data_IF_584156705427
#
_entry.id   IF_584156705427
#
_cell.length_a   1.000
_cell.length_b   1.000
_cell.length_c   1.000
_cell.angle_alpha   90.00
_cell.angle_beta   90.00
_cell.angle_gamma   90.00
#
_symmetry.space_group_name_H-M   'P 1'
#
loop_
_entity.id
_entity.type
_entity.pdbx_description
1 polymer ?
#
# COMPACT_ATOMS: atom_id res chain seq x y z
N UNK A 1 -3.60 29.49 -11.10
CA UNK A 1 -2.91 28.80 -12.25
C UNK A 1 -2.56 27.33 -11.19
N UNK A 2 -3.22 26.25 -11.84
CA UNK A 2 -2.83 25.00 -11.74
C UNK A 2 -1.22 24.34 -11.04
N UNK A 3 -0.42 23.80 -10.28
CA UNK A 3 0.87 23.61 -10.79
C UNK A 3 0.28 22.40 -11.46
N UNK A 4 1.49 21.97 -12.16
CA UNK A 4 1.90 21.05 -13.29
C UNK A 4 2.27 19.83 -12.07
N UNK A 5 1.79 18.43 -11.45
CA UNK A 5 1.80 17.89 -11.16
C UNK A 5 3.34 16.70 -11.52
N UNK A 6 4.57 17.01 -10.71
CA UNK A 6 5.92 16.51 -11.28
C UNK A 6 5.94 14.88 -12.05
N UNK A 7 6.21 14.55 -12.79
CA UNK A 7 6.22 13.87 -13.60
C UNK A 7 6.66 12.41 -12.73
N UNK A 8 6.36 11.02 -12.89
CA UNK A 8 6.39 9.85 -12.15
C UNK A 8 7.95 9.89 -12.09
N UNK A 9 8.84 9.66 -11.49
CA UNK A 9 9.81 8.99 -10.99
C UNK A 9 10.19 7.74 -12.31
N UNK A 10 9.39 6.98 -12.44
CA UNK A 10 10.04 5.50 -13.05
C UNK A 10 9.38 5.63 -14.58
N UNK A 11 9.27 6.70 -14.94
CA UNK A 11 8.94 6.93 -16.58
C UNK A 11 10.19 6.40 -17.44
N UNK A 12 11.55 7.48 -16.86
CA UNK A 12 12.30 6.48 -17.63
C UNK A 12 13.24 5.27 -17.64
N UNK A 13 12.90 4.31 -16.90
CA UNK A 13 13.19 2.83 -16.71
C UNK A 13 12.77 1.90 -17.77
N UNK A 14 11.26 2.13 -18.20
CA UNK A 14 10.38 1.79 -19.13
C UNK A 14 11.35 1.70 -20.66
N UNK A 15 11.82 3.05 -20.80
CA UNK A 15 12.10 2.99 -22.18
C UNK A 15 13.51 2.21 -22.94
N UNK A 16 14.10 1.55 -21.65
CA UNK A 16 15.38 1.06 -21.93
C UNK A 16 15.62 -0.28 -22.05
N UNK A 17 14.17 -1.48 -22.40
CA UNK A 17 13.87 -2.82 -22.78
C UNK A 17 14.53 -3.51 -23.73
N UNK A 18 14.39 -2.46 -24.89
CA UNK A 18 13.95 -2.76 -26.18
C UNK A 18 14.92 -2.94 -26.98
N UNK A 19 16.20 -3.01 -26.83
CA UNK A 19 17.26 -3.36 -27.75
C UNK A 19 17.49 -5.07 -27.69
N UNK A 20 16.84 -5.91 -28.03
CA UNK A 20 17.21 -7.45 -28.33
C UNK A 20 16.46 -8.25 -29.10
N UNK A 21 15.69 -7.77 -30.15
CA UNK A 21 14.92 -9.49 -30.92
C UNK A 21 15.91 -9.59 -32.31
N UNK A 22 16.24 -10.49 -32.88
CA UNK A 22 15.97 -11.38 -34.38
C UNK A 22 16.20 -10.67 -35.51
N UNK A 23 17.00 -11.05 -36.49
CA UNK A 23 17.91 -10.17 -37.61
C UNK A 23 17.16 -11.36 -38.44
N UNK A 24 15.88 -11.54 -38.97
CA UNK A 24 15.83 -12.48 -40.18
C UNK A 24 15.71 -11.28 -41.93
N UNK A 25 16.47 -11.92 -42.78
CA UNK A 25 16.71 -11.46 -43.92
C UNK A 25 15.09 -10.71 -44.84
N UNK A 26 15.66 -9.19 -44.54
CA UNK A 26 13.84 -8.64 -44.92
C UNK A 26 14.73 -8.09 -46.35
N UNK A 27 13.31 -7.96 -47.31
CA UNK A 27 13.63 -6.97 -48.39
C UNK A 27 14.28 -5.39 -48.34
N UNK A 28 15.10 -4.90 -49.15
CA UNK A 28 15.22 -2.97 -49.02
C UNK A 28 14.51 -2.79 -48.41
N UNK A 29 12.94 -2.46 -49.18
CA UNK A 29 12.09 -1.84 -48.94
C UNK A 29 10.84 -1.90 -47.38
N UNK A 30 11.39 -3.01 -47.11
CA UNK A 30 10.64 -3.10 -45.84
C UNK A 30 11.66 -2.53 -44.64
N UNK A 31 13.35 -2.76 -44.64
CA UNK A 31 13.87 -1.91 -43.90
C UNK A 31 13.72 -0.22 -43.86
N UNK A 32 13.47 0.38 -45.21
CA UNK A 32 13.40 1.42 -45.26
C UNK A 32 11.91 2.03 -44.85
N UNK A 33 11.31 1.30 -44.60
CA UNK A 33 9.84 1.23 -44.09
C UNK A 33 9.94 1.04 -42.74
N UNK A 34 10.30 -0.03 -42.16
CA UNK A 34 10.98 -0.38 -40.76
C UNK A 34 11.40 1.16 -39.92
N UNK A 35 13.00 1.52 -40.64
CA UNK A 35 13.35 2.45 -40.35
C UNK A 35 12.49 4.02 -40.05
N UNK A 36 11.51 4.24 -40.64
CA UNK A 36 10.91 5.64 -40.60
C UNK A 36 9.52 5.37 -39.74
N UNK A 37 9.09 4.32 -39.71
CA UNK A 37 8.15 3.82 -38.17
C UNK A 37 9.04 4.21 -37.15
N UNK A 38 10.16 3.70 -36.71
CA UNK A 38 10.66 3.54 -35.57
C UNK A 38 11.44 5.25 -35.74
N UNK A 39 11.39 5.90 -36.12
CA UNK A 39 12.01 6.98 -36.00
C UNK A 39 10.78 8.23 -35.43
N UNK A 40 9.93 7.55 -36.30
CA UNK A 40 8.40 7.88 -35.94
C UNK A 40 8.22 7.68 -34.51
N UNK A 41 8.75 6.88 -34.09
CA UNK A 41 7.98 6.42 -32.81
C UNK A 41 9.25 7.43 -31.49
N UNK A 42 10.67 7.25 -32.20
CA UNK A 42 11.47 7.80 -31.65
C UNK A 42 11.12 9.60 -31.31
N UNK A 43 10.58 9.95 -32.30
CA UNK A 43 10.14 11.47 -31.99
C UNK A 43 8.96 11.59 -31.42
N UNK A 44 8.21 10.65 -31.16
CA UNK A 44 6.81 10.46 -30.37
C UNK A 44 7.23 10.34 -28.97
N UNK A 45 8.40 9.96 -28.77
CA UNK A 45 8.62 9.50 -27.20
C UNK A 45 9.72 10.77 -26.67
N UNK A 46 10.77 11.16 -27.64
CA UNK A 46 11.27 12.06 -27.68
C UNK A 46 10.04 13.40 -27.07
N UNK A 47 9.00 13.77 -27.80
CA UNK A 47 7.60 14.71 -27.37
C UNK A 47 7.19 14.07 -25.82
N UNK A 48 6.87 13.04 -25.88
CA UNK A 48 6.67 12.77 -24.00
C UNK A 48 7.60 12.83 -23.57
N UNK A 49 8.75 12.40 -23.36
CA UNK A 49 9.93 13.18 -22.36
C UNK A 49 9.97 14.48 -21.88
N UNK A 50 9.96 15.33 -23.20
CA UNK A 50 9.69 16.39 -23.37
C UNK A 50 8.34 17.03 -22.38
N UNK A 51 7.95 15.94 -22.15
CA UNK A 51 6.06 17.02 -21.66
C UNK A 51 5.11 17.47 -22.81
N UNK A 52 5.72 17.34 -24.16
CA UNK A 52 5.26 18.02 -25.19
C UNK A 52 3.92 16.81 -25.63
N UNK A 53 2.71 16.88 -25.03
CA UNK A 53 1.66 15.74 -24.68
C UNK A 53 1.14 15.65 -26.23
N UNK A 54 0.56 17.04 -26.43
CA UNK A 54 0.29 17.68 -27.94
C UNK A 54 0.72 17.16 -29.16
N UNK A 55 1.60 17.15 -29.39
CA UNK A 55 3.27 16.71 -30.18
C UNK A 55 3.00 15.52 -30.34
N UNK A 56 3.38 14.14 -29.34
CA UNK A 56 3.45 13.30 -29.11
C UNK A 56 2.10 12.47 -29.57
N UNK A 57 1.23 13.41 -29.09
CA UNK A 57 -0.31 12.65 -29.79
C UNK A 57 -0.80 12.77 -31.25
N UNK A 58 -0.18 13.72 -31.92
CA UNK A 58 -0.18 14.12 -32.87
C UNK A 58 0.64 13.10 -34.21
N UNK A 59 1.94 13.06 -33.70
CA UNK A 59 3.03 11.95 -34.14
C UNK A 59 2.31 10.76 -34.14
N UNK A 60 1.99 9.80 -32.68
CA UNK A 60 1.09 8.84 -32.63
C UNK A 60 -0.35 8.08 -33.28
N UNK A 61 -0.87 9.35 -33.65
CA UNK A 61 -2.16 9.88 -34.16
C UNK A 61 -1.91 9.61 -35.89
N UNK A 62 -0.86 10.17 -36.23
CA UNK A 62 -0.49 10.07 -37.52
C UNK A 62 0.12 8.53 -37.93
N UNK A 63 0.52 7.94 -37.33
CA UNK A 63 1.49 6.20 -37.17
C UNK A 63 0.17 5.69 -37.45
N UNK A 64 -0.75 5.50 -36.91
CA UNK A 64 -1.89 4.90 -36.70
C UNK A 64 -2.73 5.82 -38.35
N UNK A 65 -3.01 6.45 -39.05
CA UNK A 65 -3.44 7.23 -39.80
C UNK A 65 -3.25 6.71 -41.12
N UNK A 66 -1.64 6.29 -41.06
CA UNK A 66 -0.59 5.82 -41.79
C UNK A 66 -1.33 4.11 -41.93
N UNK A 67 -1.52 3.15 -41.11
CA UNK A 67 -2.19 2.15 -41.16
C UNK A 67 -0.91 1.76 -39.73
N UNK A 68 -0.25 1.99 -39.57
CA UNK A 68 0.38 1.40 -38.42
C UNK A 68 0.19 1.15 -37.04
N UNK A 69 -0.54 -0.34 -36.86
CA UNK A 69 -1.30 -0.30 -35.93
C UNK A 69 0.36 -1.41 -35.18
N UNK A 70 0.60 -0.61 -34.40
CA UNK A 70 1.94 -1.36 -33.81
C UNK A 70 1.74 -1.11 -31.98
N UNK A 71 1.83 -2.25 -31.60
CA UNK A 71 1.46 -2.15 -29.69
C UNK A 71 2.11 -0.75 -28.59
N UNK A 72 3.46 -0.54 -29.33
CA UNK A 72 4.13 0.78 -29.09
C UNK A 72 3.12 2.06 -29.35
N UNK A 73 2.56 2.31 -30.48
CA UNK A 73 1.88 3.50 -30.75
C UNK A 73 0.43 3.25 -29.89
N UNK A 74 -0.36 2.34 -29.81
CA UNK A 74 -1.09 2.22 -28.75
C UNK A 74 -0.94 2.73 -27.10
N UNK A 75 0.36 1.54 -26.53
CA UNK A 75 0.67 1.70 -25.36
C UNK A 75 1.23 3.64 -25.06
N UNK A 76 1.77 4.15 -26.19
CA UNK A 76 2.46 5.70 -25.78
C UNK A 76 0.78 6.41 -26.13
N UNK A 77 -0.21 6.59 -26.94
CA UNK A 77 -1.12 7.19 -26.43
C UNK A 77 -1.92 7.00 -25.05
N UNK A 78 -1.87 5.53 -24.69
CA UNK A 78 -2.33 5.18 -23.36
C UNK A 78 -1.67 6.06 -22.44
N UNK A 79 -0.15 6.05 -21.99
CA UNK A 79 0.09 7.13 -21.56
C UNK A 79 0.00 8.04 -21.55
N UNK A 80 -0.29 9.13 -22.93
CA UNK A 80 -0.72 10.48 -22.71
C UNK A 80 -2.16 10.91 -21.94
N UNK A 81 -2.59 10.00 -22.58
CA UNK A 81 -4.61 10.02 -22.09
C UNK A 81 -4.21 9.71 -20.22
N UNK A 82 -3.14 8.71 -20.15
CA UNK A 82 -3.10 8.78 -18.91
C UNK A 82 -2.71 10.17 -17.71
N UNK A 83 -1.52 10.67 -18.53
CA UNK A 83 -0.84 11.90 -18.09
C UNK A 83 -2.05 12.94 -18.06
N UNK A 84 -2.80 13.09 -19.41
CA UNK A 84 -3.85 14.17 -19.48
C UNK A 84 -5.35 13.49 -17.76
N UNK A 85 -5.37 12.84 -17.50
CA UNK A 85 -6.16 11.97 -16.48
C UNK A 85 -7.40 11.72 -16.82
N UNK A 86 -7.15 10.96 -18.99
CA UNK A 86 -8.52 10.78 -19.40
C UNK A 86 -8.27 9.04 -18.88
N UNK A 87 -8.62 8.63 -17.80
CA UNK A 87 -8.22 6.97 -17.61
C UNK A 87 -9.03 6.32 -18.73
N UNK A 88 -10.34 6.76 -19.10
CA UNK A 88 -11.29 5.90 -19.48
C UNK A 88 -10.49 5.73 -21.27
N UNK A 89 -9.97 6.23 -21.83
CA UNK A 89 -9.14 6.59 -23.17
C UNK A 89 -8.10 5.46 -23.28
N UNK A 90 -7.24 6.00 -21.55
CA UNK A 90 -6.04 5.06 -21.18
C UNK A 90 -6.04 3.87 -21.13
N UNK A 91 -7.47 3.15 -20.88
CA UNK A 91 -7.81 1.67 -20.43
C UNK A 91 -8.19 1.32 -22.03
N UNK A 92 -8.80 2.29 -23.26
CA UNK A 92 -9.13 1.24 -24.24
C UNK A 92 -7.73 1.41 -25.17
N UNK A 93 -6.67 2.47 -24.94
CA UNK A 93 -5.29 2.14 -25.33
C UNK A 93 -4.43 1.37 -25.01
N UNK A 94 -4.58 0.95 -23.98
CA UNK A 94 -3.59 0.16 -22.97
C UNK A 94 -4.03 -1.39 -23.96
N UNK A 95 -5.69 -1.43 -23.75
CA UNK A 95 -6.17 -2.86 -24.32
C UNK A 95 -5.78 -3.08 -25.55
N UNK A 96 -5.57 -2.18 -26.35
CA UNK A 96 -4.99 -2.17 -28.29
C UNK A 96 -3.95 -2.59 -28.08
N UNK A 97 -2.95 -1.75 -26.95
CA UNK A 97 -1.72 -2.57 -26.96
C UNK A 97 -1.86 -3.93 -26.51
N UNK A 98 -2.66 -4.40 -25.82
CA UNK A 98 -2.51 -5.82 -25.19
C UNK A 98 -2.60 -6.78 -25.82
N UNK A 99 -3.93 -6.56 -26.87
CA UNK A 99 -4.16 -7.14 -27.74
C UNK A 99 -3.29 -7.55 -28.90
N UNK A 100 -2.53 -6.65 -29.28
CA UNK A 100 -0.98 -7.17 -30.17
C UNK A 100 -0.29 -7.50 -29.60
N UNK A 101 0.27 -7.33 -28.17
CA UNK A 101 1.57 -7.96 -27.58
C UNK A 101 0.94 -8.23 -26.20
N UNK A 102 0.45 -9.30 -25.45
CA UNK A 102 -0.47 -9.76 -24.46
C UNK A 102 0.57 -10.09 -23.33
N UNK A 103 2.01 -10.06 -23.89
CA UNK A 103 2.98 -10.06 -22.60
C UNK A 103 3.64 -8.87 -22.79
N UNK A 104 2.94 -7.60 -22.72
CA UNK A 104 3.42 -6.38 -22.32
C UNK A 104 3.37 -6.26 -21.16
N UNK A 105 4.35 -6.28 -19.75
CA UNK A 105 4.04 -6.00 -18.60
C UNK A 105 3.83 -4.61 -18.41
N UNK A 106 4.69 -3.68 -19.39
CA UNK A 106 4.31 -2.03 -19.15
C UNK A 106 2.97 -1.92 -19.53
N UNK A 107 2.37 -2.31 -20.39
CA UNK A 107 1.16 -2.13 -20.76
C UNK A 107 -0.25 -2.35 -19.44
N UNK A 108 0.18 -3.52 -19.02
CA UNK A 108 -0.32 -4.33 -18.10
C UNK A 108 -0.73 -3.27 -17.27
N UNK A 109 0.24 -2.88 -15.95
CA UNK A 109 1.09 -1.94 -14.93
C UNK A 109 0.21 -0.81 -15.30
N UNK A 110 0.20 0.14 -16.38
CA UNK A 110 -0.56 1.15 -17.05
C UNK A 110 -2.35 0.87 -17.04
N UNK A 111 -2.43 -0.28 -17.57
CA UNK A 111 -3.90 -0.49 -17.32
C UNK A 111 -4.44 -0.95 -16.70
N UNK A 112 -3.75 -1.25 -15.25
CA UNK A 112 -4.12 -1.38 -13.94
C UNK A 112 -4.33 -0.22 -13.31
N UNK A 113 -2.99 0.57 -13.17
CA UNK A 113 -2.92 1.90 -12.45
C UNK A 113 -4.53 2.82 -12.72
N UNK A 114 -4.60 2.43 -14.04
CA UNK A 114 -5.80 3.50 -14.97
C UNK A 114 -7.47 2.92 -14.21
N UNK A 115 -7.31 1.76 -14.23
CA UNK A 115 -9.05 0.70 -14.17
C UNK A 115 -9.02 1.04 -12.64
N UNK A 116 -7.71 1.30 -11.44
CA UNK A 116 -7.39 1.91 -10.08
C UNK A 116 -8.02 2.94 -10.14
N UNK A 117 -7.65 3.89 -10.87
CA UNK A 117 -8.10 5.76 -10.78
C UNK A 117 -9.50 5.70 -11.06
N UNK A 118 -10.22 4.29 -11.93
CA UNK A 118 -11.60 4.45 -12.93
C UNK A 118 -12.59 3.61 -11.49
N UNK A 119 -11.94 3.56 -10.04
CA UNK A 119 -12.55 2.26 -9.14
C UNK A 119 -12.61 1.02 -9.70
N UNK A 120 -12.60 0.48 -10.66
CA UNK A 120 -12.37 -0.78 -11.00
C UNK A 120 -11.11 -1.53 -10.42
N UNK A 121 -11.92 -2.02 -9.49
CA UNK A 121 -10.02 -2.63 -8.66
C UNK A 121 -10.46 -4.02 -8.85
N UNK A 122 -10.83 -5.15 -9.13
CA UNK A 122 -11.24 -6.17 -9.54
C UNK A 122 -10.51 -6.42 -10.55
N UNK A 123 -10.85 -5.91 -11.50
CA UNK A 123 -9.63 -5.79 -12.90
C UNK A 123 -8.41 -5.40 -12.85
N UNK A 124 -8.59 -4.40 -11.96
CA UNK A 124 -7.22 -3.79 -11.72
C UNK A 124 -6.07 -4.75 -11.03
N UNK A 125 -6.79 -5.72 -9.87
CA UNK A 125 -6.05 -6.55 -9.10
C UNK A 125 -5.46 -7.55 -10.60
N UNK A 126 -5.99 -7.79 -11.01
CA UNK A 126 -5.81 -9.37 -11.95
C UNK A 126 -5.00 -8.68 -13.08
N UNK A 127 -4.94 -7.43 -13.82
CA UNK A 127 -3.37 -6.90 -14.66
C UNK A 127 -2.48 -6.59 -13.76
N UNK A 128 -2.52 -5.88 -12.51
CA UNK A 128 -1.57 -5.58 -12.13
C UNK A 128 -0.90 -6.75 -11.12
N UNK A 129 -1.89 -7.98 -11.25
CA UNK A 129 -0.82 -9.44 -10.53
C UNK A 129 -0.40 -9.82 -12.17
N UNK A 130 -1.00 -9.63 -13.10
CA UNK A 130 -0.67 -10.53 -14.27
C UNK A 130 1.27 -9.58 -14.66
N UNK A 131 1.08 -8.44 -14.31
CA UNK A 131 2.03 -7.12 -14.60
C UNK A 131 3.55 -8.04 -13.27
N UNK A 132 2.60 -7.70 -12.69
CA UNK A 132 4.04 -8.02 -11.14
C UNK A 132 4.60 -9.96 -11.56
N UNK A 133 3.94 -10.87 -12.12
CA UNK A 133 4.04 -11.70 -12.75
C UNK A 133 5.22 -11.68 -14.13
N UNK A 134 5.15 -10.58 -14.98
CA UNK A 134 5.61 -10.30 -15.82
C UNK A 134 6.88 -9.41 -15.74
N UNK A 135 7.01 -8.79 -14.69
CA UNK A 135 8.06 -8.18 -14.24
C UNK A 135 8.59 -8.34 -12.77
N UNK A 136 8.84 -8.95 -12.00
CA UNK A 136 8.98 -9.11 -11.02
C UNK A 136 9.96 -8.63 -9.89
N UNK A 137 10.71 -7.70 -10.83
CA UNK A 137 11.60 -7.06 -10.09
C UNK A 137 11.15 -5.64 -10.18
N UNK A 138 9.89 -5.22 -10.92
CA UNK A 138 9.61 -3.65 -10.97
C UNK A 138 8.95 -3.56 -9.79
N UNK A 139 9.68 -2.19 -8.79
CA UNK A 139 8.83 -1.70 -7.56
C UNK A 139 7.53 -1.28 -7.51
N UNK A 140 6.98 -0.79 -9.03
CA UNK A 140 5.92 0.45 -9.26
C UNK A 140 5.04 -0.84 -9.31
N UNK A 141 5.23 -1.99 -10.07
CA UNK A 141 3.93 -2.87 -9.93
C UNK A 141 3.30 -3.78 -8.98
N UNK A 142 4.11 -3.69 -8.23
CA UNK A 142 4.27 -4.49 -6.69
C UNK A 142 2.93 -3.06 -5.41
N UNK A 143 3.67 -1.89 -5.71
CA UNK A 143 3.38 -0.48 -5.32
C UNK A 143 1.50 -0.70 -6.19
N UNK A 144 1.33 -0.77 -7.20
CA UNK A 144 -0.17 -0.36 -7.66
C UNK A 144 -0.48 -1.92 -7.12
N UNK A 145 0.13 -2.73 -7.05
CA UNK A 145 -1.12 -4.13 -6.91
C UNK A 145 -1.25 -3.94 -5.43
N UNK A 146 -0.66 -3.42 -4.67
CA UNK A 146 -0.42 -3.37 -3.05
C UNK A 146 -1.95 -2.42 -2.88
N UNK A 147 -1.87 -1.28 -3.82
CA UNK A 147 -2.87 -0.94 -3.86
C UNK A 147 -4.25 -1.37 -4.29
N UNK A 148 -4.33 -2.55 -5.37
CA UNK A 148 -5.41 -3.20 -5.51
C UNK A 148 -5.96 -4.03 -4.57
N UNK A 149 -5.27 -4.08 -3.98
CA UNK A 149 -5.46 -5.26 -2.87
C UNK A 149 -5.96 -4.69 -1.79
N UNK A 150 -5.53 -3.75 -1.49
CA UNK A 150 -6.05 -3.03 -0.54
C UNK A 150 -7.68 -2.38 -1.02
N UNK A 151 -7.98 -1.74 -2.30
CA UNK A 151 -9.31 -1.27 -2.81
C UNK A 151 -10.04 -2.83 -3.04
N UNK A 152 -9.92 -3.53 -2.94
CA UNK A 152 -10.46 -5.15 -2.82
C UNK A 152 -10.56 -5.60 -1.47
N UNK A 153 -10.62 -5.25 -0.22
CA UNK A 153 -10.80 -5.25 1.33
C UNK A 153 -10.33 -6.46 1.63
N UNK A 154 -8.49 -6.90 0.68
CA UNK A 154 -7.48 -7.65 0.95
C UNK A 154 -6.11 -6.85 1.67
N UNK A 155 -6.31 -7.00 3.23
CA UNK A 155 -5.30 -6.04 3.55
C UNK A 155 -3.95 -6.90 3.69
N UNK A 156 -3.52 -8.47 4.03
CA UNK A 156 -3.14 -8.88 4.04
C UNK A 156 -2.26 -9.47 3.04
N UNK A 157 -2.87 -9.45 1.85
CA UNK A 157 -2.09 -9.66 0.32
C UNK A 157 -1.64 -8.30 -0.20
N UNK A 158 -2.13 -7.08 0.33
CA UNK A 158 -1.18 -5.54 0.56
C UNK A 158 -0.13 -5.50 1.15
N UNK A 159 -0.30 -6.44 2.50
CA UNK A 159 0.89 -5.98 3.24
C UNK A 159 2.21 -6.58 2.65
N UNK A 160 1.69 -8.09 2.24
CA UNK A 160 2.76 -8.98 1.69
C UNK A 160 3.38 -8.23 0.52
N UNK A 161 2.62 -7.44 -0.78
CA UNK A 161 3.06 -6.91 -1.66
C UNK A 161 4.25 -5.70 -1.44
N UNK A 162 3.72 -4.44 -0.36
CA UNK A 162 4.70 -4.17 -0.14
C UNK A 162 5.51 -4.42 0.74
N UNK A 163 5.58 -5.70 1.45
CA UNK A 163 6.82 -6.52 2.58
C UNK A 163 8.25 -6.91 1.57
N UNK A 164 7.54 -7.32 0.03
CA UNK A 164 8.12 -7.62 -0.86
C UNK A 164 8.87 -6.35 -1.64
N UNK A 165 7.93 -5.05 -1.92
CA UNK A 165 8.72 -4.24 -2.10
C UNK A 165 9.72 -3.41 -1.61
N UNK A 166 9.53 -3.32 0.14
CA UNK A 166 10.85 -3.18 1.07
C UNK A 166 12.07 -4.21 0.80
N UNK A 167 11.49 -5.11 0.21
CA UNK A 167 13.06 -6.33 0.39
C UNK A 167 13.27 -6.20 -1.14
N UNK A 168 12.90 -5.62 -2.13
CA UNK A 168 13.64 -4.75 -3.32
C UNK A 168 14.18 -4.00 -3.62
N UNK A 169 13.51 -2.53 -2.52
CA UNK A 169 14.26 -1.30 -2.65
C UNK A 169 14.68 -0.87 -1.16
N UNK A 170 15.47 -1.26 -0.19
CA UNK A 170 15.64 -1.29 1.00
C UNK A 170 15.95 0.32 1.05
N UNK A 171 16.30 0.79 0.41
CA UNK A 171 16.89 2.49 1.01
C UNK A 171 15.65 3.42 0.80
N UNK A 172 14.52 2.88 0.09
CA UNK A 172 13.49 3.66 0.01
C UNK A 172 12.37 3.97 0.76
N UNK A 173 12.39 4.81 1.37
CA UNK A 173 11.57 5.74 3.02
C UNK A 173 10.21 5.28 2.60
N UNK A 174 9.81 5.63 1.51
CA UNK A 174 8.43 5.86 0.98
C UNK A 174 8.11 4.71 1.04
N UNK A 175 8.28 3.27 0.63
CA UNK A 175 7.81 2.01 0.60
C UNK A 175 8.05 1.63 1.85
N UNK A 176 9.11 1.81 3.16
CA UNK A 176 8.82 1.12 4.63
C UNK A 176 7.82 2.00 5.08
N UNK A 177 7.28 3.24 4.85
CA UNK A 177 6.24 4.19 5.19
C UNK A 177 5.18 3.68 5.13
N UNK A 178 4.75 3.34 3.82
CA UNK A 178 3.81 2.78 2.68
C UNK A 178 3.42 1.72 3.74
N UNK A 179 4.30 0.41 3.76
CA UNK A 179 4.16 -0.87 4.60
C UNK A 179 3.77 -0.59 6.04
N UNK A 180 3.93 0.23 6.69
CA UNK A 180 3.84 0.87 8.38
C UNK A 180 2.15 1.14 8.35
N UNK A 181 1.79 2.24 7.27
CA UNK A 181 0.72 2.33 7.11
C UNK A 181 -0.16 1.22 6.59
N UNK A 182 0.18 0.15 5.84
CA UNK A 182 -0.58 -0.95 5.60
C UNK A 182 -0.82 -2.04 7.01
N UNK A 183 0.53 -1.78 7.64
CA UNK A 183 0.23 -2.85 9.29
C UNK A 183 -0.72 -1.70 10.26
N UNK A 184 -0.78 -1.25 10.31
CA UNK A 184 -1.73 -0.19 10.66
C UNK A 184 -3.64 -0.60 10.49
N UNK A 185 -3.35 -0.43 9.40
CA UNK A 185 -4.80 -1.08 8.67
C UNK A 185 -4.86 -2.67 8.72
N UNK A 186 -4.16 -3.45 8.76
CA UNK A 186 -3.73 -4.63 8.80
C UNK A 186 -4.44 -5.01 10.61
N UNK A 187 -3.49 -4.37 11.25
CA UNK A 187 -4.05 -4.12 12.78
C UNK A 187 -5.52 -4.05 13.05
N UNK A 188 -6.00 -2.99 12.51
CA UNK A 188 -7.75 -2.74 12.63
C UNK A 188 -8.49 -3.66 11.96
N UNK A 189 -8.16 -4.13 10.99
CA UNK A 189 -8.85 -5.54 10.41
C UNK A 189 -8.68 -6.48 11.09
N UNK A 190 -7.84 -7.04 11.47
CA UNK A 190 -7.57 -8.51 12.35
C UNK A 190 -8.54 -7.99 13.55
N UNK A 191 -8.78 -6.98 14.63
CA UNK A 191 -9.78 -6.54 15.74
C UNK A 191 -11.14 -6.82 15.13
N UNK A 192 -11.42 -6.16 13.71
CA UNK A 192 -12.47 -6.80 13.16
C UNK A 192 -12.91 -7.71 12.83
N UNK A 193 -12.21 -9.01 12.58
CA UNK A 193 -12.56 -9.96 12.37
C UNK A 193 -12.34 -10.85 13.67
N UNK A 194 -11.78 -10.58 14.92
CA UNK A 194 -12.07 -11.26 16.08
C UNK A 194 -13.50 -10.61 16.36
N UNK A 195 -13.61 -9.48 16.80
CA UNK A 195 -15.05 -8.81 16.63
C UNK A 195 -15.81 -9.72 16.18
N UNK A 196 -16.06 -9.83 14.87
CA UNK A 196 -17.04 -10.40 14.29
C UNK A 196 -17.56 -12.22 14.75
N UNK A 197 -16.12 -12.99 15.29
CA UNK A 197 -15.77 -14.19 14.77
C UNK A 197 -16.79 -14.07 16.64
N UNK A 198 -15.62 -12.89 17.86
CA UNK A 198 -15.90 -13.41 19.22
C UNK A 198 -15.89 -11.99 19.69
N UNK A 199 -17.27 -11.29 19.63
CA UNK A 199 -17.33 -9.92 20.05
C UNK A 199 -17.05 -9.90 21.73
N UNK A 200 -17.56 -10.68 22.26
CA UNK A 200 -16.61 -10.85 24.13
C UNK A 200 -15.14 -10.89 24.14
N UNK A 201 -14.35 -11.45 23.33
CA UNK A 201 -13.22 -11.85 23.63
C UNK A 201 -12.25 -11.11 24.44
N UNK A 202 -11.40 -11.58 25.36
CA UNK A 202 -10.86 -11.08 25.87
C UNK A 202 -9.44 -10.60 25.78
N UNK A 203 -8.85 -11.12 24.33
CA UNK A 203 -8.09 -10.17 23.44
C UNK A 203 -8.46 -9.58 22.65
N UNK A 204 -9.92 -9.45 22.29
CA UNK A 204 -10.34 -8.14 21.58
C UNK A 204 -10.35 -6.93 22.63
N UNK A 205 -11.03 -7.26 23.42
CA UNK A 205 -11.64 -6.07 24.99
C UNK A 205 -10.03 -5.62 24.95
N UNK A 206 -8.77 -6.35 25.75
CA UNK A 206 -7.44 -6.04 25.83
C UNK A 206 -6.92 -4.88 24.75
N UNK A 207 -7.24 -5.30 23.65
CA UNK A 207 -6.41 -4.45 22.35
C UNK A 207 -7.32 -3.39 22.44
N UNK A 208 -8.54 -3.06 22.47
CA UNK A 208 -9.34 -1.74 22.85
C UNK A 208 -9.21 -1.04 23.96
N UNK A 209 -8.65 -1.69 25.13
CA UNK A 209 -8.19 -0.95 26.04
C UNK A 209 -7.03 -0.39 25.86
N UNK A 210 -5.96 -1.43 24.91
CA UNK A 210 -4.69 -0.22 24.66
C UNK A 210 -4.92 0.88 23.45
N UNK A 211 -5.81 0.47 22.53
CA UNK A 211 -5.72 1.48 21.40
C UNK A 211 -6.95 2.84 22.13
N UNK A 212 -7.41 2.71 23.43
CA UNK A 212 -8.26 3.76 24.22
C UNK A 212 -7.14 4.37 24.98
N UNK A 213 -5.91 3.81 25.56
CA UNK A 213 -4.82 4.12 26.39
C UNK A 213 -3.94 4.90 25.64
N UNK A 214 -3.59 4.53 24.51
CA UNK A 214 -2.80 5.71 23.58
C UNK A 214 -3.25 6.68 23.33
N UNK A 215 -4.73 6.43 22.76
CA UNK A 215 -5.76 7.91 22.26
C UNK A 215 -5.80 9.00 24.20
N UNK A 216 -5.15 8.51 24.93
CA UNK A 216 -5.75 9.13 26.46
C UNK A 216 -7.01 8.88 26.67
N UNK A 217 -7.77 8.39 25.99
CA UNK A 217 -9.25 8.07 26.62
C UNK A 217 -8.96 7.06 27.73
N UNK A 218 -8.50 7.34 29.07
CA UNK A 218 -8.34 6.32 30.33
C UNK A 218 -9.66 5.54 30.44
N UNK A 219 -10.50 6.06 30.63
CA UNK A 219 -11.95 5.39 31.62
C UNK A 219 -12.60 4.59 30.21
N UNK A 220 -12.47 5.02 28.99
CA UNK A 220 -12.83 3.28 27.69
C UNK A 220 -11.84 3.15 28.05
N UNK A 221 -10.24 2.80 28.21
CA UNK A 221 -9.32 1.71 28.60
C UNK A 221 -9.49 0.89 29.42
N UNK A 222 -9.84 1.55 30.80
CA UNK A 222 -9.96 0.90 32.05
C UNK A 222 -11.42 -0.35 31.69
N UNK A 223 -12.65 0.92 31.23
CA UNK A 223 -13.54 -0.48 31.08
C UNK A 223 -13.61 -1.49 30.15
N UNK A 224 -12.67 -1.36 28.92
CA UNK A 224 -12.35 -1.77 28.15
C UNK A 224 -11.33 -3.05 28.60
N UNK A 225 -10.37 -2.55 29.22
CA UNK A 225 -9.72 -4.22 30.23
C UNK A 225 -10.03 -4.39 31.57
N UNK A 226 -11.04 -3.90 32.10
CA UNK A 226 -12.22 -4.51 33.07
C UNK A 226 -13.09 -5.68 32.13
N UNK A 227 -13.25 -5.32 30.56
CA UNK A 227 -14.29 -6.51 30.20
C UNK A 227 -13.21 -7.43 29.92
N UNK A 228 -12.20 -7.36 29.30
CA UNK A 228 -11.62 -8.45 29.41
C UNK A 228 -10.73 -9.39 30.56
N UNK A 229 -10.32 -8.37 31.52
CA UNK A 229 -10.42 -9.42 32.36
C UNK A 229 -11.52 -10.15 32.85
N UNK A 230 -12.43 -9.76 32.87
CA UNK A 230 -13.96 -10.57 33.19
C UNK A 230 -14.07 -11.90 32.26
N UNK A 231 -14.01 -11.52 31.00
CA UNK A 231 -13.63 -12.81 30.10
C UNK A 231 -12.71 -13.87 30.24
N UNK A 232 -11.53 -13.51 30.30
CA UNK A 232 -10.43 -14.42 31.07
C UNK A 232 -9.86 -13.65 32.21
N UNK A 233 -10.09 -14.10 33.33
CA UNK A 233 -9.74 -14.01 34.75
C UNK A 233 -7.85 -14.27 34.91
N UNK A 234 -7.85 -15.16 33.76
CA UNK A 234 -5.98 -15.17 33.94
C UNK A 234 -5.33 -14.65 33.06
N UNK A 235 -5.69 -13.72 32.46
CA UNK A 235 -4.89 -12.57 31.13
C UNK A 235 -4.15 -11.75 32.16
N UNK A 236 -3.26 -12.35 31.95
CA UNK A 236 -1.94 -11.28 32.50
C UNK A 236 -1.75 -10.19 31.46
N UNK A 237 -1.25 -9.17 31.88
CA UNK A 237 -0.82 -7.68 31.51
C UNK A 237 -2.06 -6.90 31.73
N UNK A 238 -3.40 -7.52 32.02
CA UNK A 238 -4.98 -6.42 31.94
C UNK A 238 -4.89 -5.81 33.33
N UNK A 239 -4.66 -6.70 34.34
CA UNK A 239 -4.45 -5.73 35.91
C UNK A 239 -3.30 -4.65 35.79
N UNK A 240 -2.08 -4.65 35.16
CA UNK A 240 -1.07 -4.04 34.89
C UNK A 240 -1.25 -2.92 34.32
N UNK A 241 -1.84 -3.04 33.17
CA UNK A 241 -1.88 -1.92 32.30
C UNK A 241 -3.65 -0.89 33.20
N UNK A 242 -4.20 -1.43 33.76
CA UNK A 242 -5.68 -0.53 34.61
C UNK A 242 -4.51 0.01 35.62
N UNK A 243 -4.05 -0.90 36.44
CA UNK A 243 -3.09 -0.09 37.38
C UNK A 243 -2.16 1.47 36.72
N UNK A 244 -1.42 1.20 35.86
CA UNK A 244 -0.66 2.33 35.36
C UNK A 244 -1.32 3.35 34.88
N UNK A 245 -2.94 3.15 34.42
CA UNK A 245 -4.06 4.36 34.05
C UNK A 245 -4.31 5.07 35.42
N UNK A 246 -4.80 3.70 36.20
CA UNK A 246 -5.21 4.49 37.58
C UNK A 246 -4.11 5.53 38.48
N UNK A 247 -2.73 4.93 38.70
CA UNK A 247 -1.66 5.43 38.74
C UNK A 247 -1.36 7.08 37.97
N UNK A 248 -1.63 7.12 36.58
CA UNK A 248 -1.60 8.56 35.95
C UNK A 248 -2.96 9.22 36.71
N UNK A 249 -4.07 8.71 36.58
CA UNK A 249 -5.25 9.59 37.34
C UNK A 249 -5.17 10.04 38.83
N UNK A 250 -4.16 9.67 39.78
CA UNK A 250 -3.75 9.81 41.06
C UNK A 250 -4.74 9.04 41.65
N UNK A 251 -5.41 7.67 41.50
CA UNK A 251 -6.24 6.95 41.93
C UNK A 251 -5.69 6.05 42.52
N UNK A 252 -4.49 6.18 43.49
CA UNK A 252 -3.98 5.15 44.28
C UNK A 252 -4.31 3.84 44.67
N UNK A 253 -5.27 3.99 45.09
CA UNK A 253 -5.92 2.74 46.47
C UNK A 253 -6.42 1.69 45.22
N UNK A 254 -7.09 2.01 43.76
CA UNK A 254 -7.40 1.25 43.27
C UNK A 254 -6.44 0.86 41.83
N UNK A 255 -5.37 1.46 41.85
CA UNK A 255 -4.54 1.08 41.18
C UNK A 255 -3.93 -0.43 42.28
N UNK A 256 -3.59 -0.05 43.68
CA UNK A 256 -3.13 -0.66 44.49
C UNK A 256 -3.27 -2.23 43.75
N UNK A 257 -4.95 -1.96 44.02
CA UNK A 257 -6.13 -3.02 43.94
C UNK A 257 -5.32 -4.09 42.40
N UNK A 258 -5.53 -3.50 41.41
CA UNK A 258 -4.98 -4.09 40.64
C UNK A 258 -3.52 -3.97 40.16
N UNK A 259 -2.52 -3.72 40.42
CA UNK A 259 -1.62 -4.22 40.75
C UNK A 259 -1.24 -5.60 41.57
N UNK A 260 -2.25 -5.72 42.62
CA UNK A 260 -1.68 -6.76 43.71
C UNK A 260 -2.91 -7.78 43.11
N UNK A 261 -3.50 -7.55 42.29
CA UNK A 261 -3.91 -8.93 41.26
C UNK A 261 -3.13 -9.59 40.28
N UNK A 262 -2.64 -8.63 39.48
CA UNK A 262 -1.52 -8.90 38.41
C UNK A 262 -0.52 -9.58 39.19
N UNK A 263 0.18 -9.53 40.12
CA UNK A 263 1.33 -9.93 41.27
C UNK A 263 0.67 -11.15 41.59
N UNK A 264 -0.36 -11.43 41.92
CA UNK A 264 -0.94 -12.52 41.80
C UNK A 264 -1.55 -13.93 40.99
N UNK A 265 -0.97 -13.22 39.83
CA UNK A 265 -1.47 -13.88 38.28
C UNK A 265 0.13 -13.90 38.09
N UNK A 266 0.80 -12.97 38.15
CA UNK A 266 2.54 -13.20 37.57
C UNK A 266 3.30 -12.42 38.77
N UNK A 267 3.68 -13.54 39.73
CA UNK A 267 4.36 -13.19 40.85
C UNK A 267 5.90 -12.76 41.03
N UNK A 268 6.52 -12.83 39.42
CA UNK A 268 7.79 -12.20 39.47
C UNK A 268 7.77 -10.90 38.70
N UNK A 269 6.84 -10.45 38.12
CA UNK A 269 6.70 -9.47 37.15
C UNK A 269 7.24 -8.14 37.64
N UNK A 270 8.33 -7.67 37.33
CA UNK A 270 9.52 -6.47 37.56
C UNK A 270 8.41 -5.34 37.16
N UNK A 271 7.74 -5.07 36.12
CA UNK A 271 6.52 -4.20 35.81
C UNK A 271 5.89 -3.73 37.33
N UNK A 272 5.01 -4.73 37.09
CA UNK A 272 4.07 -4.85 38.43
C UNK A 272 4.57 -4.15 39.65
N UNK A 273 6.24 -4.70 39.86
CA UNK A 273 6.95 -4.31 41.58
C UNK A 273 7.19 -2.96 41.09
N UNK A 274 7.28 -2.15 39.92
CA UNK A 274 8.03 -0.77 39.59
C UNK A 274 6.68 -0.10 39.77
N UNK A 275 5.56 -0.73 39.17
CA UNK A 275 4.01 0.43 39.10
C UNK A 275 4.11 0.49 40.99
N UNK A 276 3.67 -0.58 41.55
CA UNK A 276 3.49 -0.61 43.29
C UNK A 276 4.54 0.48 43.73
N UNK A 277 5.55 0.05 43.47
CA UNK A 277 6.67 0.69 44.17
C UNK A 277 6.15 2.76 44.07
N UNK A 278 5.85 2.92 42.50
CA UNK A 278 5.67 4.27 41.94
C UNK A 278 4.26 4.78 42.87
N UNK A 279 3.19 4.05 43.42
CA UNK A 279 2.40 4.04 44.08
C UNK A 279 2.55 4.44 45.20
N UNK A 280 3.36 3.63 45.83
CA UNK A 280 3.69 3.78 47.66
C UNK A 280 4.46 5.22 47.79
N UNK A 281 5.44 5.20 46.77
CA UNK A 281 5.93 6.82 47.21
C UNK A 281 5.14 7.90 47.12
N UNK A 282 3.68 7.53 46.19
CA UNK A 282 2.89 8.61 45.62
C UNK A 282 1.81 8.67 46.99
N UNK A 283 1.87 7.48 47.45
CA UNK A 283 0.73 8.00 49.03
C UNK A 283 1.57 8.42 49.95
N UNK A 284 2.77 7.88 50.15
CA UNK A 284 3.57 8.57 51.37
C UNK A 284 4.14 10.51 50.75
N UNK A 285 4.02 10.67 49.89
CA UNK A 285 3.90 12.20 49.40
C UNK A 285 2.54 12.92 49.29
N UNK A 286 1.67 12.33 49.73
CA UNK A 286 0.29 12.51 50.14
C UNK A 286 -0.72 12.92 50.90
N UNK A 287 0.46 11.96 52.27
CA UNK A 287 -0.16 12.30 53.46
C UNK A 287 -0.10 13.25 54.06
N UNK A 288 -0.85 14.21 54.97
CA UNK A 288 -0.84 15.08 55.52
C UNK A 288 0.48 16.15 55.99
#
# INVERSE_FOLDING_TARGET
MPSAKPFPRWLPSIVAYWMMIGAASRSPAQEVARSSVEAQMDLGIAALKSGDLDNAEKIFGNALRQGIKHQLVYHNLGVIAQMRGQHVEAVQNFRKALALEPASGPSRLLLGASLLALGKNVEAKEELQRAVRLMPQQPEARLQLSKAFEATGNPVAAAQQLQKLVELAPHETEYAYQMGKSWMKLSGWSYQQIARISPNSARLQQGLGQEYADQGKYDLALAAYQRAANADPKMAEVHLAMGEILLKQGRYNQALVEITLEQKLVPESMAAAEVRAGIEKALEGSAP
#
